data_IF_957415085068
#
_entry.id   IF_957415085068
#
_cell.length_a   1.000
_cell.length_b   1.000
_cell.length_c   1.000
_cell.angle_alpha   90.00
_cell.angle_beta   90.00
_cell.angle_gamma   90.00
#
_symmetry.space_group_name_H-M   'P 1'
#
loop_
_entity.id
_entity.type
_entity.pdbx_description
1 polymer ?
#
# COMPACT_ATOMS: atom_id res chain seq x y z
N UNK A 1 -14.43 -9.77 -7.58
CA UNK A 1 -14.01 -11.00 -6.78
C UNK A 1 -14.13 -9.94 -5.30
N UNK A 2 -14.55 -10.37 -4.51
CA UNK A 2 -13.92 -9.73 -2.95
C UNK A 2 -13.27 -10.64 -1.97
N UNK A 3 -12.03 -10.02 -2.03
CA UNK A 3 -10.74 -10.88 -1.18
C UNK A 3 -11.56 -10.76 0.58
N UNK A 4 -11.45 -12.00 0.99
CA UNK A 4 -11.40 -12.18 2.68
C UNK A 4 -10.21 -11.61 3.24
N UNK A 5 -10.43 -10.32 3.39
CA UNK A 5 -9.36 -10.02 4.35
C UNK A 5 -8.62 -10.38 5.20
N UNK A 6 -9.90 -11.23 6.18
CA UNK A 6 -8.73 -11.87 7.61
C UNK A 6 -8.05 -13.07 7.01
N UNK A 7 -8.95 -14.19 6.14
CA UNK A 7 -8.17 -15.40 5.16
C UNK A 7 -7.07 -14.82 4.56
N UNK A 8 -6.69 -13.78 4.12
CA UNK A 8 -5.44 -13.82 3.40
C UNK A 8 -4.55 -13.26 4.60
N UNK A 9 -5.15 -12.54 5.73
CA UNK A 9 -4.06 -12.07 6.66
C UNK A 9 -3.41 -13.34 7.42
N UNK A 10 -4.12 -14.14 7.68
CA UNK A 10 -3.77 -15.32 8.64
C UNK A 10 -2.85 -15.98 7.34
N UNK A 11 -3.66 -16.01 6.36
CA UNK A 11 -2.11 -16.83 5.23
C UNK A 11 -0.87 -16.12 5.17
N UNK A 12 -1.07 -14.61 5.69
CA UNK A 12 0.34 -14.44 5.47
C UNK A 12 0.84 -14.44 6.65
N UNK A 13 0.40 -14.38 7.71
CA UNK A 13 0.97 -14.45 9.10
C UNK A 13 1.45 -16.26 9.42
N UNK A 14 1.03 -16.95 8.47
CA UNK A 14 1.55 -18.15 8.61
C UNK A 14 2.17 -19.10 7.34
N UNK A 15 2.78 -17.71 6.74
CA UNK A 15 3.62 -18.51 5.39
C UNK A 15 2.77 -19.20 4.69
N UNK A 16 1.84 -19.12 4.60
CA UNK A 16 0.90 -20.09 3.67
C UNK A 16 0.40 -19.63 2.46
N UNK A 17 1.94 -19.37 2.09
CA UNK A 17 1.73 -18.64 0.44
C UNK A 17 0.62 -19.51 -0.88
N UNK A 18 0.84 -20.78 -0.55
CA UNK A 18 0.48 -21.77 -1.97
C UNK A 18 -1.66 -21.52 -1.65
N UNK A 19 -1.97 -21.83 -0.07
CA UNK A 19 -3.31 -21.41 0.15
C UNK A 19 -4.12 -19.89 -0.48
N UNK A 20 -2.93 -19.19 0.05
CA UNK A 20 -3.32 -17.64 -0.17
C UNK A 20 -3.19 -17.59 -2.01
N UNK A 21 -2.56 -18.17 -2.35
CA UNK A 21 -2.68 -17.69 -4.01
C UNK A 21 -3.82 -18.98 -4.39
N UNK A 22 -4.03 -19.79 -4.44
CA UNK A 22 -4.60 -20.81 -4.94
C UNK A 22 -6.02 -20.53 -4.32
N UNK A 23 -6.41 -20.65 -3.31
CA UNK A 23 -7.87 -20.43 -2.25
C UNK A 23 -8.01 -18.98 -2.66
N UNK A 24 -7.12 -17.84 -2.41
CA UNK A 24 -7.92 -16.61 -1.89
C UNK A 24 -7.73 -15.93 -3.41
N UNK A 25 -6.85 -15.92 -4.03
CA UNK A 25 -6.39 -14.71 -5.36
C UNK A 25 -6.90 -15.81 -6.48
N UNK A 26 -7.69 -16.72 -7.05
CA UNK A 26 -7.78 -17.59 -7.76
C UNK A 26 -6.96 -17.75 -8.77
N UNK A 27 -5.32 -18.03 -8.00
CA UNK A 27 -4.45 -18.63 -9.04
C UNK A 27 -4.26 -20.15 -9.33
N UNK A 28 -3.50 -20.37 -10.42
CA UNK A 28 -3.65 -21.78 -10.45
C UNK A 28 -2.30 -22.97 -9.81
N UNK A 29 -2.41 -23.88 -9.92
CA UNK A 29 -1.48 -25.12 -9.36
C UNK A 29 -0.67 -24.75 -10.01
N UNK A 30 0.72 -24.33 -9.45
CA UNK A 30 2.31 -25.18 -9.75
C UNK A 30 2.95 -25.21 -9.33
N UNK A 31 3.48 -26.91 -9.50
CA UNK A 31 4.83 -27.23 -8.80
C UNK A 31 5.90 -27.48 -9.64
N UNK A 32 7.01 -26.68 -9.54
CA UNK A 32 8.35 -26.75 -10.02
C UNK A 32 9.51 -26.11 -9.00
N UNK A 33 10.26 -26.53 -9.35
CA UNK A 33 11.48 -26.01 -8.12
C UNK A 33 12.64 -25.28 -9.46
N UNK A 34 13.09 -24.29 -8.99
CA UNK A 34 14.65 -23.97 -9.78
C UNK A 34 15.57 -23.55 -8.37
N UNK A 35 16.83 -24.06 -8.75
CA UNK A 35 18.08 -23.97 -8.23
C UNK A 35 18.51 -22.76 -8.96
N UNK A 36 18.98 -21.57 -8.07
CA UNK A 36 19.53 -20.30 -8.94
C UNK A 36 21.03 -20.34 -8.23
N UNK A 37 22.20 -20.24 -8.67
CA UNK A 37 23.24 -20.28 -8.31
C UNK A 37 24.12 -18.61 -8.61
N UNK A 38 24.35 -18.13 -7.26
CA UNK A 38 24.97 -16.67 -7.77
C UNK A 38 25.89 -16.32 -6.87
N UNK A 39 26.79 -15.77 -7.04
CA UNK A 39 28.41 -15.86 -6.71
C UNK A 39 28.72 -16.81 -5.20
N UNK A 40 28.24 -17.82 -5.77
CA UNK A 40 29.02 -19.07 -5.63
C UNK A 40 27.82 -19.83 -4.31
N UNK A 41 26.89 -19.01 -4.25
CA UNK A 41 25.73 -19.34 -3.50
C UNK A 41 24.45 -19.84 -3.96
N UNK A 42 23.79 -20.70 -3.64
CA UNK A 42 22.68 -21.86 -4.24
C UNK A 42 21.14 -21.34 -3.61
N UNK A 43 20.16 -20.50 -4.31
CA UNK A 43 19.34 -20.26 -3.57
C UNK A 43 17.98 -21.19 -4.49
N UNK A 44 17.03 -21.89 -3.51
CA UNK A 44 16.34 -22.58 -4.09
C UNK A 44 14.94 -22.20 -3.95
N UNK A 45 14.27 -22.07 -5.30
CA UNK A 45 13.05 -21.12 -5.75
C UNK A 45 12.10 -21.97 -5.62
N UNK A 46 10.50 -22.08 -5.25
CA UNK A 46 9.36 -23.17 -4.94
C UNK A 46 8.54 -22.23 -5.92
N UNK A 47 8.01 -23.35 -6.64
CA UNK A 47 7.25 -22.46 -7.75
C UNK A 47 5.85 -22.87 -6.82
N UNK A 48 4.97 -21.88 -6.62
CA UNK A 48 3.72 -22.25 -5.77
C UNK A 48 2.51 -21.84 -6.26
N UNK A 49 2.38 -20.69 -7.37
CA UNK A 49 1.38 -20.70 -8.33
C UNK A 49 1.66 -20.29 -9.33
N UNK A 50 1.33 -20.27 -10.40
CA UNK A 50 1.09 -19.53 -11.67
C UNK A 50 -0.61 -18.90 -12.11
N UNK A 51 -0.35 -18.22 -12.96
CA UNK A 51 -1.69 -17.49 -13.83
C UNK A 51 -0.91 -16.89 -15.14
N UNK A 52 -1.61 -18.07 -16.07
CA UNK A 52 -1.23 -17.19 -17.53
C UNK A 52 0.08 -17.05 -17.72
N UNK A 53 1.14 -17.72 -17.52
CA UNK A 53 2.70 -17.72 -17.72
C UNK A 53 3.16 -16.67 -16.49
N UNK A 54 2.60 -16.21 -15.77
CA UNK A 54 2.77 -15.55 -14.36
C UNK A 54 3.25 -16.40 -13.40
N UNK A 55 4.30 -16.35 -12.96
CA UNK A 55 4.75 -17.71 -11.66
C UNK A 55 4.85 -17.03 -10.32
N UNK A 56 4.45 -17.55 -9.23
CA UNK A 56 4.51 -16.71 -8.09
C UNK A 56 5.73 -18.19 -7.84
N UNK A 57 6.98 -17.54 -7.21
CA UNK A 57 8.34 -18.35 -6.20
C UNK A 57 8.14 -17.83 -4.70
N UNK A 58 8.77 -18.88 -4.18
CA UNK A 58 8.91 -18.67 -2.92
C UNK A 58 10.58 -19.26 -2.52
N UNK A 59 11.49 -18.42 -1.77
CA UNK A 59 12.16 -18.44 -1.45
C UNK A 59 12.26 -18.33 -0.08
N UNK A 60 13.09 -19.22 0.90
CA UNK A 60 13.32 -19.69 2.36
C UNK A 60 14.91 -18.98 2.82
N UNK A 61 14.43 -17.84 1.99
CA UNK A 61 16.03 -17.08 2.54
C UNK A 61 15.42 -15.67 1.81
N UNK A 62 16.32 -14.70 3.00
CA UNK A 62 16.32 -13.01 2.97
C UNK A 62 18.01 -12.59 2.23
N UNK A 63 17.80 -13.00 1.08
CA UNK A 63 19.40 -11.82 0.69
C UNK A 63 19.31 -10.56 0.70
N UNK A 64 20.72 -10.01 0.32
CA UNK A 64 20.17 -8.26 0.59
C UNK A 64 19.59 -8.13 -0.56
N UNK A 65 19.54 -6.86 -1.01
CA UNK A 65 19.17 -5.83 -2.26
C UNK A 65 19.64 -6.39 -3.37
N UNK A 66 21.58 -6.23 -3.34
CA UNK A 66 22.03 -7.04 -4.72
C UNK A 66 21.69 -7.79 -5.29
N UNK A 67 21.80 -8.94 -4.07
CA UNK A 67 22.16 -10.56 -4.27
C UNK A 67 20.51 -10.88 -5.14
N UNK A 68 19.00 -10.19 -4.56
CA UNK A 68 17.88 -10.90 -4.46
C UNK A 68 17.84 -9.97 -6.33
N UNK A 69 18.37 -8.54 -6.95
CA UNK A 69 18.64 -8.28 -8.02
C UNK A 69 18.98 -8.93 -9.14
N UNK A 70 20.10 -10.31 -8.89
CA UNK A 70 20.93 -11.14 -9.29
C UNK A 70 20.24 -12.40 -9.25
N UNK A 71 19.44 -12.71 -8.48
CA UNK A 71 18.79 -13.69 -8.25
C UNK A 71 17.40 -13.70 -9.09
N UNK A 72 16.43 -12.57 -9.15
CA UNK A 72 15.73 -12.29 -10.10
C UNK A 72 15.88 -12.55 -11.58
N UNK A 73 17.68 -11.93 -11.92
CA UNK A 73 17.86 -11.83 -13.42
C UNK A 73 18.06 -13.42 -14.04
N UNK A 74 18.36 -14.25 -12.99
CA UNK A 74 18.86 -15.76 -13.26
C UNK A 74 16.79 -16.33 -13.54
N UNK A 75 16.14 -15.80 -12.61
CA UNK A 75 14.79 -16.53 -12.95
C UNK A 75 14.17 -16.25 -13.74
N UNK A 76 14.60 -14.97 -14.41
CA UNK A 76 13.76 -14.01 -15.05
C UNK A 76 13.98 -14.86 -16.86
N UNK A 77 15.15 -15.87 -16.76
CA UNK A 77 15.53 -16.56 -18.11
C UNK A 77 14.65 -17.68 -17.99
N UNK A 78 13.99 -18.48 -17.07
CA UNK A 78 13.06 -19.29 -17.23
C UNK A 78 11.61 -18.74 -16.91
N UNK A 79 11.43 -17.97 -16.37
CA UNK A 79 10.09 -17.73 -15.91
C UNK A 79 10.14 -15.51 -16.35
N UNK A 80 9.77 -15.37 -17.23
CA UNK A 80 9.96 -13.84 -17.78
C UNK A 80 9.27 -12.96 -16.63
N UNK A 81 8.11 -13.50 -17.08
CA UNK A 81 6.89 -12.71 -15.43
C UNK A 81 6.57 -13.61 -14.41
N UNK A 82 7.17 -12.81 -13.39
CA UNK A 82 7.44 -13.85 -12.39
C UNK A 82 7.34 -12.56 -10.52
N UNK A 83 6.57 -12.98 -9.80
CA UNK A 83 7.15 -12.98 -8.35
C UNK A 83 7.48 -13.49 -7.52
N UNK A 84 8.08 -12.87 -6.91
CA UNK A 84 9.28 -13.75 -5.82
C UNK A 84 8.90 -13.22 -4.82
N UNK A 85 8.56 -13.88 -3.59
CA UNK A 85 8.22 -14.06 -2.20
C UNK A 85 9.72 -14.62 -1.44
N UNK A 86 10.58 -13.77 -1.17
CA UNK A 86 11.48 -14.03 -0.31
C UNK A 86 11.04 -13.89 1.43
N UNK A 87 11.42 -14.90 2.21
CA UNK A 87 10.93 -15.20 3.79
C UNK A 87 12.18 -15.59 4.58
N UNK A 88 11.96 -15.41 5.70
CA UNK A 88 12.61 -15.54 7.08
C UNK A 88 12.54 -17.37 7.27
N UNK A 89 13.30 -18.09 7.58
CA UNK A 89 13.01 -19.36 8.21
C UNK A 89 11.56 -19.29 9.13
N UNK A 90 11.72 -18.42 9.98
CA UNK A 90 10.57 -17.94 10.92
C UNK A 90 9.58 -17.44 10.74
N UNK A 91 9.54 -17.14 9.40
CA UNK A 91 8.13 -16.65 8.46
C UNK A 91 7.90 -15.00 8.98
N UNK A 92 8.68 -14.50 9.62
CA UNK A 92 8.43 -13.31 10.38
C UNK A 92 8.86 -11.65 9.65
N UNK A 93 9.51 -12.37 8.58
CA UNK A 93 9.76 -10.83 7.35
C UNK A 93 9.49 -11.82 6.14
N UNK A 94 8.65 -11.00 5.46
CA UNK A 94 8.47 -10.96 3.89
C UNK A 94 8.72 -10.07 2.65
N UNK A 95 9.82 -10.35 1.77
CA UNK A 95 9.66 -9.31 0.49
C UNK A 95 9.55 -9.66 -0.54
N UNK A 96 8.22 -9.27 -0.97
CA UNK A 96 7.80 -9.27 -2.19
C UNK A 96 8.29 -8.82 -3.34
N UNK A 97 8.85 -9.27 -4.30
CA UNK A 97 9.73 -8.63 -4.99
C UNK A 97 9.15 -9.22 -6.59
N UNK A 98 8.33 -7.53 -7.48
CA UNK A 98 7.99 -7.94 -8.59
C UNK A 98 8.89 -6.89 -9.77
N UNK A 99 8.98 -7.06 -11.23
CA UNK A 99 10.23 -6.31 -11.91
C UNK A 99 9.54 -6.29 -13.04
N UNK A 100 9.39 -4.61 -13.15
CA UNK A 100 8.64 -3.93 -14.64
C UNK A 100 9.41 -4.45 -15.59
N UNK A 101 8.87 -4.94 -16.61
CA UNK A 101 9.89 -5.23 -17.94
C UNK A 101 8.49 -4.07 -19.13
N UNK A 102 9.50 -3.57 -19.54
CA UNK A 102 9.43 -2.84 -20.84
C UNK A 102 10.25 -2.28 -21.56
N UNK A 103 9.74 -2.61 -23.13
CA UNK A 103 10.90 -2.43 -24.36
C UNK A 103 11.62 -1.16 -24.15
N UNK A 104 12.35 -0.73 -24.10
CA UNK A 104 12.98 0.56 -24.49
C UNK A 104 13.20 1.27 -23.35
N UNK A 105 12.78 0.87 -21.59
CA UNK A 105 13.10 1.34 -20.24
C UNK A 105 14.18 0.17 -19.71
N UNK A 106 14.59 0.85 -18.96
CA UNK A 106 15.65 -0.16 -17.86
C UNK A 106 14.57 -0.72 -16.72
N UNK A 107 14.86 -2.18 -16.51
CA UNK A 107 13.85 -2.70 -15.49
C UNK A 107 14.00 -2.23 -14.21
N UNK A 108 12.73 -1.90 -13.72
CA UNK A 108 12.39 -1.75 -12.28
C UNK A 108 12.09 -2.59 -11.20
N UNK A 109 12.80 -2.64 -10.15
CA UNK A 109 12.59 -3.80 -9.17
C UNK A 109 11.56 -2.97 -8.33
N UNK A 110 10.24 -3.62 -8.08
CA UNK A 110 9.27 -3.23 -7.22
C UNK A 110 9.23 -4.35 -5.89
N UNK A 111 9.97 -3.81 -4.73
CA UNK A 111 9.30 -4.73 -3.52
C UNK A 111 8.77 -3.88 -2.09
N UNK A 112 7.94 -4.88 -1.85
CA UNK A 112 7.13 -4.68 -0.49
C UNK A 112 7.67 -5.45 0.75
N UNK A 113 7.59 -5.34 2.03
CA UNK A 113 8.08 -5.30 2.65
C UNK A 113 7.06 -5.74 3.29
N UNK A 114 7.15 -6.72 4.75
CA UNK A 114 5.65 -7.21 5.48
C UNK A 114 6.46 -7.77 6.40
N UNK A 115 6.04 -7.40 7.87
CA UNK A 115 6.34 -8.36 8.80
C UNK A 115 5.45 -8.74 9.57
N UNK A 116 5.59 -10.19 10.18
CA UNK A 116 4.51 -10.68 10.89
C UNK A 116 3.76 -10.15 11.59
N UNK A 117 4.03 -8.96 12.61
CA UNK A 117 3.43 -8.42 14.12
C UNK A 117 2.68 -6.88 13.04
N UNK A 118 2.56 -6.56 11.49
CA UNK A 118 1.92 -5.54 10.85
C UNK A 118 0.52 -6.42 11.10
N UNK A 119 -0.43 -5.27 10.58
CA UNK A 119 -1.58 -5.87 10.27
C UNK A 119 -1.86 -6.25 8.81
N UNK A 120 -0.80 -5.79 7.77
CA UNK A 120 -0.32 -6.17 6.45
C UNK A 120 -1.42 -5.64 5.26
N UNK A 121 -2.43 -4.34 5.92
CA UNK A 121 -3.43 -3.74 5.22
C UNK A 121 -2.83 -3.77 3.79
N UNK A 122 -1.56 -2.41 3.85
CA UNK A 122 -1.04 -2.27 1.93
C UNK A 122 -0.30 -3.42 1.60
N UNK A 123 -0.46 -4.66 2.06
CA UNK A 123 0.38 -5.63 1.50
C UNK A 123 -1.41 -6.11 0.42
N UNK A 124 -2.12 -7.03 1.43
CA UNK A 124 -3.70 -7.05 1.38
C UNK A 124 -4.12 -6.08 0.16
N UNK A 125 -3.98 -5.02 0.03
CA UNK A 125 -4.68 -4.05 -1.19
C UNK A 125 -3.96 -4.44 -2.50
N UNK A 126 -2.25 -4.51 -2.05
CA UNK A 126 -1.65 -4.66 -3.47
C UNK A 126 -2.11 -5.66 -3.94
N UNK A 127 -2.66 -6.89 -3.15
CA UNK A 127 -2.83 -8.37 -3.52
C UNK A 127 -4.17 -8.68 -3.78
N UNK A 128 -5.17 -7.23 -2.95
CA UNK A 128 -6.38 -7.45 -4.33
C UNK A 128 -6.64 -7.52 -5.83
N UNK A 129 -5.40 -6.61 -6.25
CA UNK A 129 -5.61 -6.31 -7.59
C UNK A 129 -4.93 -8.02 -8.56
N UNK A 130 -4.70 -8.70 -7.63
CA UNK A 130 -3.85 -10.07 -8.25
C UNK A 130 -5.02 -11.23 -8.17
N UNK A 131 -6.08 -10.79 -7.23
CA UNK A 131 -6.67 -11.89 -7.26
C UNK A 131 -7.67 -11.52 -8.81
N UNK A 132 -8.13 -12.77 -9.27
CA UNK A 132 -8.57 -13.48 -10.35
C UNK A 132 -10.39 -14.13 -9.80
N UNK A 133 -11.45 -14.07 -10.45
CA UNK A 133 -12.65 -14.74 -10.45
C UNK A 133 -12.80 -15.85 -11.37
N UNK A 134 -13.23 -16.51 -11.26
CA UNK A 134 -13.58 -17.91 -12.11
C UNK A 134 -14.53 -17.50 -13.96
N UNK A 135 -15.53 -16.37 -13.63
CA UNK A 135 -15.78 -15.67 -14.49
C UNK A 135 -14.64 -14.58 -15.28
N UNK A 136 -13.94 -14.38 -15.05
CA UNK A 136 -13.18 -13.74 -15.82
C UNK A 136 -11.78 -14.70 -16.24
N UNK A 137 -11.93 -16.18 -16.21
CA UNK A 137 -10.84 -16.74 -16.25
C UNK A 137 -10.91 -17.61 -18.09
N UNK A 138 -12.26 -17.31 -18.82
CA UNK A 138 -12.14 -17.40 -20.19
C UNK A 138 -11.57 -16.63 -21.01
N UNK A 139 -11.25 -15.24 -20.92
CA UNK A 139 -10.95 -14.16 -21.82
C UNK A 139 -9.19 -13.76 -20.94
N UNK A 140 -8.65 -14.38 -20.19
CA UNK A 140 -7.60 -13.94 -18.77
C UNK A 140 -6.63 -13.89 -19.60
N UNK A 141 -5.84 -13.24 -20.70
CA UNK A 141 -4.49 -13.46 -20.90
C UNK A 141 -3.22 -13.16 -19.76
N UNK A 142 -2.13 -13.26 -20.10
CA UNK A 142 -0.65 -12.94 -19.75
C UNK A 142 -0.61 -11.51 -19.17
N UNK A 143 -1.12 -10.42 -20.69
CA UNK A 143 -0.62 -9.15 -20.73
C UNK A 143 -2.31 -8.38 -19.48
N UNK A 144 -3.20 -9.22 -19.34
CA UNK A 144 -3.84 -8.68 -17.90
C UNK A 144 -3.19 -9.20 -17.09
N UNK A 145 -2.95 -10.25 -16.60
CA UNK A 145 -2.21 -10.54 -14.98
C UNK A 145 -1.00 -9.60 -15.02
N UNK A 146 -0.29 -9.39 -15.90
CA UNK A 146 1.31 -8.33 -15.71
C UNK A 146 0.35 -7.09 -15.35
N UNK A 147 -0.16 -6.56 -16.25
CA UNK A 147 -0.87 -5.29 -16.27
C UNK A 147 -1.84 -5.20 -14.60
N UNK A 148 -2.27 -6.26 -13.91
CA UNK A 148 -2.56 -6.05 -12.70
C UNK A 148 -1.46 -6.13 -11.53
N UNK A 149 -0.30 -7.05 -11.92
CA UNK A 149 0.99 -6.99 -11.19
C UNK A 149 1.42 -5.89 -11.39
N UNK A 150 1.63 -5.19 -12.03
CA UNK A 150 1.50 -3.68 -12.58
C UNK A 150 0.89 -2.51 -11.70
N UNK A 151 -0.44 -2.57 -11.87
CA UNK A 151 -1.28 -2.05 -10.92
C UNK A 151 -0.97 -2.21 -9.18
N UNK A 152 -0.43 -3.40 -8.75
CA UNK A 152 -0.07 -3.55 -7.49
C UNK A 152 0.53 -3.43 -7.11
N UNK A 153 1.69 -3.34 -7.68
CA UNK A 153 3.57 -3.09 -7.45
C UNK A 153 3.93 -1.80 -7.66
N UNK A 154 3.48 -1.22 -8.46
CA UNK A 154 3.66 0.02 -9.40
C UNK A 154 3.26 1.58 -8.48
N UNK A 155 4.15 1.69 -7.53
CA UNK A 155 3.90 2.92 -6.27
C UNK A 155 4.14 4.09 -6.91
N UNK A 156 5.22 4.35 -8.38
CA UNK A 156 5.09 5.63 -8.96
C UNK A 156 3.91 6.15 -9.13
N UNK A 157 3.06 5.22 -9.55
CA UNK A 157 1.41 5.93 -10.47
C UNK A 157 0.85 6.43 -9.26
N UNK A 158 0.59 5.54 -8.15
CA UNK A 158 0.41 5.86 -6.68
C UNK A 158 0.46 7.68 -6.24
N UNK A 159 1.65 7.60 -6.21
CA UNK A 159 2.00 9.06 -5.80
C UNK A 159 2.09 9.78 -6.55
N UNK A 160 2.20 10.05 -7.90
CA UNK A 160 1.90 10.61 -9.02
C UNK A 160 0.88 11.50 -8.97
N UNK A 161 -0.57 10.13 -8.62
CA UNK A 161 -1.68 10.50 -8.75
C UNK A 161 -2.04 11.51 -7.36
N UNK A 162 -1.60 10.76 -6.29
CA UNK A 162 -1.77 11.38 -5.17
C UNK A 162 -1.25 13.15 -5.50
N UNK A 163 -0.37 13.25 -6.19
CA UNK A 163 0.35 14.78 -6.29
C UNK A 163 -0.28 15.52 -7.14
N UNK A 164 -1.04 15.29 -7.92
CA UNK A 164 -2.12 15.72 -8.88
C UNK A 164 -3.23 16.04 -8.31
N UNK A 165 -3.77 14.97 -7.53
CA UNK A 165 -4.91 15.42 -6.73
C UNK A 165 -4.55 16.60 -5.51
N UNK A 166 -3.59 16.23 -4.68
CA UNK A 166 -3.37 17.49 -3.71
C UNK A 166 -2.93 18.94 -4.23
N UNK A 167 -2.50 19.44 -5.94
CA UNK A 167 -2.28 20.34 -6.25
C UNK A 167 -3.63 20.53 -6.48
N UNK A 168 -4.80 19.91 -7.45
CA UNK A 168 -6.06 20.31 -7.58
C UNK A 168 -6.61 20.33 -6.72
N UNK A 169 -6.44 20.18 -5.48
CA UNK A 169 -7.62 20.56 -3.86
C UNK A 169 -6.38 21.40 -3.32
N UNK A 170 -5.84 21.73 -3.17
CA UNK A 170 -4.69 23.28 -3.31
C UNK A 170 -5.49 24.03 -3.68
N UNK A 171 -5.20 24.22 -5.17
CA UNK A 171 -5.78 25.47 -5.96
C UNK A 171 -7.05 25.65 -5.82
N UNK A 172 -7.82 24.59 -5.45
CA UNK A 172 -9.46 24.84 -5.36
C UNK A 172 -9.23 25.79 -3.62
N UNK A 173 -8.71 25.31 -2.90
CA UNK A 173 -8.97 25.85 -1.30
C UNK A 173 -8.57 26.99 -1.40
N UNK A 174 -6.99 27.80 -2.11
CA UNK A 174 -6.53 28.81 -2.64
C UNK A 174 -8.07 30.14 -2.95
N UNK A 175 -9.06 29.62 -4.13
CA UNK A 175 -10.31 30.22 -4.21
C UNK A 175 -11.07 30.37 -3.26
N UNK A 176 -11.04 29.80 -1.94
CA UNK A 176 -11.87 30.11 -0.66
C UNK A 176 -10.92 30.86 0.48
N UNK A 177 -9.68 30.66 0.24
CA UNK A 177 -9.17 31.97 0.87
C UNK A 177 -9.48 33.05 1.12
N UNK A 178 -9.63 34.48 2.66
CA UNK A 178 -9.70 35.49 2.51
C UNK A 178 -9.06 36.41 3.42
N UNK A 179 -9.08 37.26 3.37
CA UNK A 179 -7.59 38.00 4.33
C UNK A 179 -6.77 37.67 4.57
N UNK A 180 -6.19 37.39 3.98
CA UNK A 180 -4.42 37.29 3.97
C UNK A 180 -3.95 38.05 2.54
N UNK A 181 -3.14 39.23 2.47
CA UNK A 181 -3.11 39.83 0.99
C UNK A 181 -2.00 39.47 0.15
N UNK A 182 -0.98 39.16 1.22
CA UNK A 182 0.09 37.92 0.23
C UNK A 182 -0.21 36.67 0.11
N UNK A 183 -0.11 36.71 -1.93
CA UNK A 183 0.06 35.34 -2.42
C UNK A 183 0.65 33.93 -1.95
N UNK A 184 2.00 34.68 -1.59
CA UNK A 184 2.83 33.58 -1.18
C UNK A 184 2.79 32.93 0.24
N UNK A 185 2.16 34.17 1.35
CA UNK A 185 1.38 33.37 2.38
C UNK A 185 0.66 32.27 2.05
N UNK A 186 -0.78 32.91 1.24
CA UNK A 186 -1.84 32.53 0.91
C UNK A 186 -1.86 30.47 0.88
N UNK A 187 -0.31 30.42 -0.60
CA UNK A 187 -0.44 29.32 -0.43
C UNK A 187 0.94 28.53 0.72
N UNK A 188 1.31 29.12 1.37
CA UNK A 188 1.87 28.48 2.52
C UNK A 188 0.92 28.06 3.50
N UNK A 189 -0.21 28.94 4.09
CA UNK A 189 -1.36 28.42 4.70
C UNK A 189 -2.28 27.61 4.22
N UNK A 190 -2.49 27.60 2.82
CA UNK A 190 -3.55 26.44 2.00
C UNK A 190 -2.41 24.77 2.58
N UNK A 191 -1.20 25.20 2.25
CA UNK A 191 0.05 23.83 2.25
C UNK A 191 -0.11 23.26 3.57
N UNK A 192 0.23 24.53 4.48
CA UNK A 192 0.21 23.75 6.01
C UNK A 192 -0.97 22.86 6.64
N UNK A 193 -2.22 24.01 6.24
CA UNK A 193 -3.85 23.13 6.29
C UNK A 193 -4.14 21.66 5.92
N UNK A 194 -3.61 21.51 4.82
CA UNK A 194 -3.84 20.31 3.79
C UNK A 194 -3.10 19.22 4.33
N UNK A 195 -1.75 19.65 4.85
CA UNK A 195 -0.86 18.97 5.79
C UNK A 195 -1.44 18.47 6.80
N UNK A 196 -1.84 19.22 7.73
CA UNK A 196 -2.39 18.83 8.87
C UNK A 196 -4.15 18.27 8.82
N UNK A 197 -4.82 18.41 7.81
CA UNK A 197 -5.94 17.50 7.76
C UNK A 197 -5.40 15.85 7.31
N UNK A 198 -4.81 16.14 6.26
CA UNK A 198 -4.10 14.60 6.11
C UNK A 198 -3.53 14.24 7.49
N UNK A 199 -2.49 14.65 7.70
CA UNK A 199 -1.86 14.10 9.11
C UNK A 199 -3.29 13.08 10.42
N UNK A 200 -4.21 14.23 10.30
CA UNK A 200 -5.69 13.87 11.08
C UNK A 200 -6.48 12.28 10.34
N UNK A 201 -6.32 12.65 8.91
CA UNK A 201 -7.05 11.83 8.15
C UNK A 201 -5.75 10.45 8.38
N UNK A 202 -4.80 10.25 8.22
CA UNK A 202 -4.04 9.24 8.54
C UNK A 202 -4.31 8.16 10.27
N UNK A 203 -4.04 9.60 11.01
CA UNK A 203 -4.34 8.98 12.56
C UNK A 203 -5.65 8.38 12.91
N UNK A 204 -6.72 9.07 11.89
CA UNK A 204 -8.40 8.49 12.74
C UNK A 204 -8.00 7.15 11.64
N UNK A 205 -7.91 6.90 10.22
CA UNK A 205 -7.77 5.65 9.59
C UNK A 205 -6.92 4.32 10.25
N UNK A 206 -5.61 4.77 11.21
CA UNK A 206 -5.30 4.13 12.38
C UNK A 206 -6.12 3.36 13.63
N UNK A 207 -7.33 4.14 13.49
CA UNK A 207 -8.22 4.28 14.87
C UNK A 207 -7.44 4.93 15.80
N UNK A 208 -6.56 5.73 15.91
CA UNK A 208 -6.32 6.53 17.12
C UNK A 208 -6.80 7.99 17.63
N UNK A 209 -7.65 8.20 17.15
CA UNK A 209 -9.50 8.82 16.97
C UNK A 209 -10.21 8.06 17.80
N UNK A 210 -10.47 7.79 19.05
CA UNK A 210 -11.36 6.95 19.59
C UNK A 210 -11.90 5.81 18.72
N UNK A 211 -11.00 5.08 18.05
CA UNK A 211 -11.27 4.06 17.05
C UNK A 211 -12.54 4.32 15.81
N UNK A 212 -12.80 5.44 15.63
CA UNK A 212 -13.54 5.93 14.84
C UNK A 212 -12.78 6.42 13.68
N UNK A 213 -13.21 5.82 12.71
CA UNK A 213 -12.35 5.80 11.04
C UNK A 213 -13.15 7.24 10.27
N UNK A 214 -14.33 7.27 10.82
CA UNK A 214 -14.57 8.58 10.00
C UNK A 214 -14.69 10.02 11.12
N UNK A 215 -14.12 10.11 12.07
CA UNK A 215 -13.82 10.49 13.09
C UNK A 215 -14.25 12.26 12.51
N UNK A 216 -13.05 13.06 11.92
CA UNK A 216 -13.55 14.24 11.44
C UNK A 216 -15.00 14.70 10.43
N UNK A 217 -15.38 13.78 9.97
CA UNK A 217 -16.76 13.87 9.53
C UNK A 217 -18.03 13.51 10.57
N UNK A 218 -17.93 13.05 11.19
CA UNK A 218 -18.75 12.76 12.42
C UNK A 218 -18.55 13.77 13.28
N UNK A 219 -17.20 14.25 13.52
CA UNK A 219 -17.31 15.76 14.43
C UNK A 219 -18.06 16.94 13.13
N UNK A 220 -17.70 17.29 12.42
CA UNK A 220 -18.16 18.00 11.47
C UNK A 220 -19.59 18.04 11.58
N UNK A 221 -20.23 16.98 11.30
CA UNK A 221 -21.41 17.00 11.47
C UNK A 221 -22.57 17.00 12.38
N UNK A 222 -21.88 16.52 13.55
CA UNK A 222 -22.58 17.44 14.75
C UNK A 222 -22.19 18.47 15.34
N UNK A 223 -21.11 18.98 14.88
CA UNK A 223 -21.21 20.58 14.67
C UNK A 223 -21.66 21.33 14.22
N UNK A 224 -21.81 20.94 12.78
CA UNK A 224 -22.69 21.37 12.18
C UNK A 224 -24.42 21.47 12.36
N UNK A 225 -24.85 20.41 13.16
CA UNK A 225 -26.31 20.34 13.66
C UNK A 225 -26.49 21.04 14.83
N UNK A 226 -25.54 21.73 15.11
CA UNK A 226 -25.70 22.20 16.68
C UNK A 226 -25.21 23.96 16.58
N UNK A 227 -25.00 24.29 15.34
CA UNK A 227 -24.15 25.65 15.02
C UNK A 227 -24.68 26.16 13.48
N UNK A 228 -25.31 27.31 13.54
CA UNK A 228 -25.38 27.33 12.30
C UNK A 228 -24.92 28.49 11.36
N UNK A 229 -23.49 28.44 11.91
CA UNK A 229 -22.38 29.38 11.12
C UNK A 229 -20.74 28.11 10.84
N UNK A 230 -20.80 27.55 9.68
CA UNK A 230 -19.52 26.51 9.49
C UNK A 230 -18.36 27.06 10.19
N UNK A 231 -18.06 28.60 10.03
CA UNK A 231 -16.13 29.48 10.89
C UNK A 231 -16.29 29.37 12.08
N UNK A 232 -16.69 28.30 12.79
CA UNK A 232 -16.40 28.48 13.99
C UNK A 232 -15.94 27.14 14.35
N UNK A 233 -16.35 25.89 13.04
CA UNK A 233 -15.73 24.57 13.47
C UNK A 233 -14.06 24.74 13.35
N UNK A 234 -13.59 25.75 12.24
CA UNK A 234 -12.45 25.78 12.44
C UNK A 234 -11.69 25.89 13.78
N UNK A 235 -11.92 26.89 14.35
CA UNK A 235 -11.44 27.77 15.95
C UNK A 235 -11.76 27.32 16.86
N UNK A 236 -13.29 26.45 16.83
CA UNK A 236 -13.55 25.52 17.99
C UNK A 236 -12.99 24.29 18.18
N UNK A 237 -12.91 23.64 17.09
CA UNK A 237 -12.40 22.47 17.04
C UNK A 237 -11.27 22.46 16.59
N UNK A 238 -10.64 22.54 15.18
CA UNK A 238 -9.62 22.33 14.91
C UNK A 238 -8.44 22.62 15.01
N UNK A 239 -8.57 24.12 15.71
CA UNK A 239 -7.71 24.87 16.27
C UNK A 239 -7.19 24.04 17.81
N UNK A 240 -8.22 23.69 18.67
CA UNK A 240 -7.77 22.57 19.75
C UNK A 240 -7.00 21.68 19.59
N UNK A 241 -8.11 20.92 18.18
CA UNK A 241 -6.96 20.13 18.58
C UNK A 241 -5.66 19.64 17.95
N UNK A 242 -5.25 20.82 16.76
CA UNK A 242 -3.92 20.95 16.36
C UNK A 242 -3.13 21.25 17.90
N UNK A 243 -3.70 22.32 18.32
CA UNK A 243 -2.38 23.02 19.45
C UNK A 243 -2.80 22.48 20.70
N UNK A 244 -3.66 22.28 20.95
CA UNK A 244 -3.68 21.34 22.62
C UNK A 244 -3.86 19.92 22.62
N UNK A 245 -4.23 19.38 21.45
CA UNK A 245 -4.66 18.24 21.44
C UNK A 245 -2.81 17.10 20.77
N UNK A 246 -2.50 17.99 20.01
CA UNK A 246 -1.36 17.55 19.12
C UNK A 246 0.01 17.91 19.60
N UNK A 247 0.11 19.35 19.60
CA UNK A 247 1.14 19.95 20.04
C UNK A 247 1.61 19.89 21.61
N UNK A 248 0.74 19.56 22.59
CA UNK A 248 1.11 19.62 23.73
C UNK A 248 1.70 18.26 24.17
N UNK A 249 2.49 18.18 25.00
CA UNK A 249 2.46 17.10 25.84
C UNK A 249 1.45 16.49 26.91
N UNK A 250 1.42 15.45 27.13
CA UNK A 250 0.07 14.82 27.75
C UNK A 250 0.16 15.23 29.31
N UNK A 251 1.25 15.78 29.91
CA UNK A 251 1.13 16.85 31.22
C UNK A 251 0.55 18.28 30.84
N UNK A 252 0.82 18.80 30.09
CA UNK A 252 0.65 19.99 29.82
C UNK A 252 -0.85 20.10 28.82
N UNK A 253 -1.72 19.42 28.63
CA UNK A 253 -2.94 19.32 28.25
C UNK A 253 -4.16 19.50 29.18
N UNK A 254 -4.75 20.75 28.93
CA UNK A 254 -5.49 20.97 29.80
C UNK A 254 -6.81 19.97 29.93
N UNK A 255 -7.47 19.31 31.03
CA UNK A 255 -8.83 18.29 31.14
C UNK A 255 -9.96 19.01 30.23
N UNK A 256 -10.20 18.33 28.75
CA UNK A 256 -11.52 19.32 28.39
C UNK A 256 -12.56 18.32 28.75
#
# INVERSE_FOLDING_TARGET
MRLDVNRVRQCLKDGDFKRLFIEELGWDRHNATLNVTVDGQTFTLTAIAEKRGMVAFHCDALPDYPMRRKIEREVAKSAHEHIIIYADAAQTTQIWQWVRREAGKPTACREHHYHRNQPGDALIQKLQSLAFSLEEEEDLTLVDVTRRARAAFDVERVTRRFYDRFKQEHAAFLKFLKGIPDEEMQRWYVSVMLNRLMFIYFIQKKGFLDGDTNYLRNKLNAYSSLIPHPSSFYKDFLCPLFFEGFAKKDSERSAA
#
